data_IF_476974044731
#
_entry.id   IF_476974044731
#
_cell.length_a   1.000
_cell.length_b   1.000
_cell.length_c   1.000
_cell.angle_alpha   90.00
_cell.angle_beta   90.00
_cell.angle_gamma   90.00
#
_symmetry.space_group_name_H-M   'P 1'
#
loop_
_entity.id
_entity.type
_entity.pdbx_description
1 polymer ?
#
# COMPACT_ATOMS: atom_id res chain seq x y z
N UNK A 1 -19.97 -7.98 -13.16
CA UNK A 1 -18.56 -8.45 -12.25
C UNK A 1 -19.00 -8.77 -10.63
N UNK A 2 -19.63 -7.81 -9.87
CA UNK A 2 -19.64 -8.33 -8.69
C UNK A 2 -20.64 -9.52 -8.28
N UNK A 3 -22.01 -9.67 -9.29
CA UNK A 3 -22.71 -10.97 -9.04
C UNK A 3 -22.28 -12.16 -9.57
N UNK A 4 -21.10 -12.57 -10.66
CA UNK A 4 -20.22 -13.59 -10.92
C UNK A 4 -19.20 -13.77 -9.38
N UNK A 5 -18.62 -12.56 -8.64
CA UNK A 5 -17.67 -12.72 -7.57
C UNK A 5 -18.70 -13.78 -6.47
N UNK A 6 -20.07 -12.89 -6.38
CA UNK A 6 -20.76 -14.11 -5.01
C UNK A 6 -21.14 -15.11 -5.63
N UNK A 7 -21.08 -15.37 -7.11
CA UNK A 7 -21.38 -16.90 -7.09
C UNK A 7 -20.39 -17.77 -7.25
N UNK A 8 -19.23 -17.21 -7.89
CA UNK A 8 -17.66 -17.88 -7.07
C UNK A 8 -17.87 -18.12 -5.68
N UNK A 9 -18.00 -17.77 -5.06
CA UNK A 9 -17.96 -17.83 -3.46
C UNK A 9 -19.25 -19.11 -3.11
N UNK A 10 -20.33 -19.06 -3.68
CA UNK A 10 -20.74 -20.28 -3.51
C UNK A 10 -20.86 -21.77 -4.08
N UNK A 11 -19.45 -21.52 -5.32
CA UNK A 11 -18.91 -22.34 -5.79
C UNK A 11 -17.27 -22.75 -5.27
N UNK A 12 -17.02 -22.52 -3.92
CA UNK A 12 -15.97 -22.29 -3.50
C UNK A 12 -14.87 -21.72 -3.66
N UNK A 13 -14.89 -20.79 -4.58
CA UNK A 13 -13.52 -19.79 -5.23
C UNK A 13 -13.24 -18.74 -4.09
N UNK A 14 -12.08 -19.14 -3.81
CA UNK A 14 -11.56 -18.08 -2.76
C UNK A 14 -10.99 -17.07 -3.66
N UNK A 15 -10.91 -15.52 -3.01
CA UNK A 15 -10.44 -14.04 -3.57
C UNK A 15 -9.03 -14.85 -4.45
N UNK A 16 -8.99 -14.02 -5.60
CA UNK A 16 -7.27 -13.77 -6.38
C UNK A 16 -7.02 -12.50 -6.28
N UNK A 17 -6.20 -12.12 -5.53
CA UNK A 17 -5.57 -10.65 -5.60
C UNK A 17 -4.84 -11.04 -6.24
N UNK A 18 -4.37 -11.60 -7.63
CA UNK A 18 -2.95 -11.29 -8.49
C UNK A 18 -3.81 -10.75 -9.66
N UNK A 19 -5.27 -11.36 -9.54
CA UNK A 19 -5.55 -11.18 -10.90
C UNK A 19 -5.00 -9.81 -12.01
N UNK A 20 -5.42 -8.81 -11.24
CA UNK A 20 -4.81 -7.42 -12.12
C UNK A 20 -3.89 -7.87 -12.63
N UNK A 21 -2.87 -8.35 -12.14
CA UNK A 21 -1.23 -9.03 -12.60
C UNK A 21 -1.46 -9.55 -14.36
N UNK A 22 -3.09 -10.22 -14.54
CA UNK A 22 -3.13 -10.79 -15.84
C UNK A 22 -4.06 -9.75 -16.39
N UNK A 23 -4.64 -8.68 -16.16
CA UNK A 23 -5.64 -7.93 -17.10
C UNK A 23 -7.36 -8.36 -16.77
N UNK A 24 -7.00 -8.37 -15.09
CA UNK A 24 -8.20 -8.67 -14.54
C UNK A 24 -8.73 -10.37 -14.68
N UNK A 25 -8.00 -11.48 -14.47
CA UNK A 25 -8.14 -12.72 -15.27
C UNK A 25 -9.22 -13.02 -14.41
N UNK A 26 -9.23 -12.75 -13.00
CA UNK A 26 -10.70 -12.97 -12.00
C UNK A 26 -11.61 -12.03 -11.51
N UNK A 27 -12.77 -12.69 -11.93
CA UNK A 27 -13.97 -12.26 -10.97
C UNK A 27 -14.14 -12.29 -9.35
N UNK A 28 -12.84 -12.73 -8.83
CA UNK A 28 -12.69 -13.06 -7.65
C UNK A 28 -11.83 -12.26 -6.94
N UNK A 29 -11.12 -11.15 -7.46
CA UNK A 29 -10.53 -10.20 -7.38
C UNK A 29 -11.70 -9.12 -6.93
N UNK A 30 -10.92 -7.79 -6.06
CA UNK A 30 -11.62 -6.63 -6.09
C UNK A 30 -11.32 -5.53 -6.49
N UNK A 31 -11.18 -5.35 -7.69
CA UNK A 31 -10.73 -4.02 -9.15
C UNK A 31 -11.26 -3.11 -8.41
N UNK A 32 -10.35 -1.86 -7.96
CA UNK A 32 -10.94 -0.33 -8.10
C UNK A 32 -11.92 -0.05 -9.61
N UNK A 33 -12.74 0.69 -9.73
CA UNK A 33 -13.37 0.89 -11.47
C UNK A 33 -11.82 1.69 -11.97
N UNK A 34 -12.01 0.61 -13.04
CA UNK A 34 -10.71 1.37 -14.05
C UNK A 34 -11.52 2.39 -14.53
N UNK A 35 -10.55 3.63 -14.78
CA UNK A 35 -10.54 4.88 -15.09
C UNK A 35 -9.38 5.00 -15.83
N UNK A 36 -9.12 5.96 -16.84
CA UNK A 36 -7.60 6.65 -18.35
C UNK A 36 -8.16 7.39 -18.55
N UNK A 37 -7.01 8.12 -18.87
CA UNK A 37 -7.47 9.51 -19.55
C UNK A 37 -6.77 9.52 -21.22
N UNK A 38 -8.13 9.21 -21.84
CA UNK A 38 -8.47 9.65 -23.53
C UNK A 38 -7.62 10.31 -24.09
N UNK A 39 -7.39 10.21 -25.19
CA UNK A 39 -6.24 10.80 -26.59
C UNK A 39 -6.87 11.98 -26.11
N UNK A 40 -8.26 12.83 -26.07
CA UNK A 40 -8.75 13.43 -26.17
C UNK A 40 -8.41 14.38 -24.97
N UNK A 41 -7.69 13.77 -23.41
CA UNK A 41 -7.54 14.54 -22.71
C UNK A 41 -8.64 14.27 -21.45
N UNK A 42 -9.60 13.61 -21.91
CA UNK A 42 -11.19 13.55 -21.21
C UNK A 42 -10.69 12.29 -20.44
N UNK A 43 -11.49 12.20 -19.17
CA UNK A 43 -11.81 10.80 -18.36
C UNK A 43 -12.68 9.85 -19.51
N UNK A 44 -11.98 8.77 -19.26
CA UNK A 44 -12.50 7.51 -20.17
C UNK A 44 -12.76 6.22 -19.41
N UNK A 45 -14.10 5.68 -18.73
CA UNK A 45 -15.58 5.34 -18.07
C UNK A 45 -15.40 3.80 -18.77
N UNK A 46 -15.26 3.86 -20.44
CA UNK A 46 -15.95 2.90 -20.60
C UNK A 46 -15.44 1.33 -20.39
N UNK A 47 -14.64 1.19 -19.90
CA UNK A 47 -14.35 -0.46 -19.50
C UNK A 47 -13.65 -0.69 -17.90
N UNK A 48 -14.83 0.80 -17.15
CA UNK A 48 -14.25 0.95 -15.51
C UNK A 48 -14.93 -0.83 -15.06
N UNK A 49 -16.14 -1.66 -15.63
CA UNK A 49 -16.29 -2.98 -15.06
C UNK A 49 -16.19 -3.66 -16.14
N UNK A 50 -15.36 -4.72 -15.80
CA UNK A 50 -15.50 -6.07 -17.20
C UNK A 50 -16.61 -7.05 -17.12
N UNK A 51 -16.92 -7.45 -18.18
CA UNK A 51 -18.34 -7.92 -18.49
C UNK A 51 -18.05 -9.57 -19.08
N UNK A 52 -18.65 -10.63 -18.13
CA UNK A 52 -17.89 -11.87 -17.82
C UNK A 52 -17.40 -12.49 -17.15
N UNK A 53 -16.51 -13.53 -17.20
CA UNK A 53 -15.39 -14.33 -16.11
C UNK A 53 -14.12 -14.35 -16.92
N UNK A 54 -12.92 -14.50 -15.75
CA UNK A 54 -11.68 -14.39 -16.56
C UNK A 54 -11.36 -15.44 -16.40
N UNK A 55 -9.98 -15.97 -17.11
CA UNK A 55 -9.13 -16.82 -17.39
C UNK A 55 -8.67 -17.47 -16.20
N UNK A 56 -9.10 -17.26 -15.08
CA UNK A 56 -8.55 -17.75 -13.97
C UNK A 56 -9.45 -18.74 -13.31
N UNK A 57 -11.05 -17.66 -13.46
CA UNK A 57 -12.29 -18.51 -13.18
C UNK A 57 -12.51 -19.50 -13.65
N UNK A 58 -12.52 -19.42 -15.02
CA UNK A 58 -12.14 -21.07 -15.97
C UNK A 58 -10.91 -22.03 -15.44
N UNK A 59 -10.06 -21.76 -15.22
CA UNK A 59 -9.04 -22.64 -14.59
C UNK A 59 -10.03 -23.31 -13.26
N UNK A 60 -10.21 -22.36 -12.43
CA UNK A 60 -10.60 -22.99 -11.11
C UNK A 60 -12.09 -23.53 -11.50
N UNK A 61 -13.31 -23.53 -12.50
CA UNK A 61 -14.70 -23.96 -12.31
C UNK A 61 -13.48 -25.52 -13.22
N UNK A 62 -12.71 -25.40 -13.89
CA UNK A 62 -12.11 -26.52 -14.74
C UNK A 62 -11.68 -27.82 -13.58
N UNK A 63 -10.75 -26.95 -12.94
CA UNK A 63 -10.15 -27.53 -11.30
C UNK A 63 -11.30 -28.38 -11.01
N UNK A 64 -12.12 -28.02 -9.95
CA UNK A 64 -12.97 -28.30 -9.44
C UNK A 64 -14.16 -28.93 -9.82
N UNK A 65 -14.56 -28.66 -11.11
CA UNK A 65 -15.78 -29.12 -11.34
C UNK A 65 -15.62 -29.82 -12.79
N UNK A 66 -14.97 -30.08 -13.74
CA UNK A 66 -14.15 -31.12 -14.35
C UNK A 66 -14.41 -32.24 -14.50
N UNK A 67 -15.30 -33.05 -15.48
CA UNK A 67 -15.60 -34.27 -15.49
C UNK A 67 -14.47 -34.99 -16.14
N UNK A 68 -13.99 -36.37 -15.83
CA UNK A 68 -12.70 -36.98 -16.59
C UNK A 68 -13.27 -38.54 -17.01
N UNK A 69 -12.81 -39.03 -17.97
CA UNK A 69 -13.48 -40.23 -18.74
C UNK A 69 -12.87 -41.11 -17.17
N UNK A 70 -13.36 -42.62 -17.33
CA UNK A 70 -13.49 -43.85 -16.08
C UNK A 70 -12.33 -43.62 -16.17
N UNK A 71 -11.15 -44.01 -15.23
CA UNK A 71 -9.93 -44.35 -15.19
C UNK A 71 -8.86 -43.05 -15.48
N UNK A 72 -9.18 -41.97 -15.87
CA UNK A 72 -7.95 -41.41 -15.32
C UNK A 72 -7.75 -40.47 -14.05
N UNK A 73 -6.31 -40.49 -14.38
CA UNK A 73 -6.05 -39.81 -12.87
C UNK A 73 -5.95 -38.36 -12.25
N UNK A 74 -7.28 -38.26 -11.62
CA UNK A 74 -7.86 -37.09 -11.81
C UNK A 74 -6.98 -35.99 -10.79
N UNK A 75 -5.61 -36.05 -9.73
CA UNK A 75 -5.04 -35.33 -9.66
C UNK A 75 -4.15 -34.81 -10.18
N UNK A 76 -3.20 -35.73 -11.32
CA UNK A 76 -2.19 -35.96 -12.36
C UNK A 76 -2.76 -34.40 -13.45
N UNK A 77 -4.15 -34.84 -14.08
CA UNK A 77 -5.10 -34.38 -14.67
C UNK A 77 -5.07 -32.64 -14.03
N UNK A 78 -5.19 -32.36 -12.53
CA UNK A 78 -5.59 -31.64 -11.93
C UNK A 78 -4.21 -30.77 -12.07
N UNK A 79 -3.07 -31.04 -12.01
CA UNK A 79 -1.61 -30.38 -11.75
C UNK A 79 -1.01 -30.00 -12.84
N UNK A 80 -1.45 -31.19 -14.15
CA UNK A 80 -1.40 -30.62 -15.85
C UNK A 80 -1.90 -29.31 -16.47
N UNK A 81 -3.34 -28.79 -15.84
CA UNK A 81 -4.57 -27.66 -15.80
C UNK A 81 -3.50 -26.64 -14.73
N UNK A 82 -3.26 -27.17 -13.89
CA UNK A 82 -2.46 -25.77 -13.12
C UNK A 82 -1.02 -25.12 -13.33
N UNK A 83 -0.38 -26.59 -14.04
CA UNK A 83 0.72 -26.03 -14.90
C UNK A 83 0.73 -25.76 -15.95
N UNK A 84 -0.26 -25.68 -16.56
CA UNK A 84 -0.65 -25.02 -18.20
C UNK A 84 -1.13 -23.67 -17.80
N UNK A 85 -1.75 -23.40 -17.08
CA UNK A 85 -2.09 -21.88 -16.21
C UNK A 85 -0.66 -21.40 -15.73
N UNK A 86 0.33 -21.76 -15.01
CA UNK A 86 1.40 -20.80 -14.66
C UNK A 86 2.04 -20.57 -15.77
N UNK A 87 2.26 -21.31 -16.82
CA UNK A 87 2.99 -20.95 -17.79
C UNK A 87 2.19 -20.43 -18.76
N UNK A 88 1.08 -20.16 -18.57
CA UNK A 88 0.45 -18.84 -19.32
C UNK A 88 0.90 -17.81 -18.81
N UNK A 89 1.44 -17.78 -17.33
CA UNK A 89 1.34 -16.66 -16.95
C UNK A 89 0.70 -15.90 -15.84
N UNK A 90 -0.88 -16.89 -15.92
CA UNK A 90 -1.50 -16.71 -14.66
C UNK A 90 -0.96 -16.62 -12.96
N UNK A 91 -1.57 -16.04 -12.15
CA UNK A 91 -1.21 -16.15 -10.71
C UNK A 91 -2.47 -16.15 -9.63
N UNK A 92 -1.90 -17.06 -8.47
CA UNK A 92 -3.28 -17.67 -7.61
C UNK A 92 -2.21 -16.47 -6.28
N UNK A 93 -3.22 -15.85 -5.81
CA UNK A 93 -2.41 -15.51 -4.03
C UNK A 93 -3.68 -15.25 -3.77
N UNK A 94 -3.42 -15.95 -2.19
CA UNK A 94 -4.74 -15.71 -1.28
C UNK A 94 -4.72 -14.32 -0.29
N UNK A 95 -6.02 -14.46 -0.09
CA UNK A 95 -6.44 -13.07 1.23
C UNK A 95 -4.89 -12.48 2.54
N UNK A 96 -4.55 -13.48 2.78
CA UNK A 96 -3.59 -13.07 3.74
C UNK A 96 -2.61 -12.69 3.02
N UNK A 97 -1.78 -12.85 1.88
CA UNK A 97 -0.73 -12.62 1.37
C UNK A 97 -1.47 -11.26 0.30
N UNK A 98 -2.44 -11.33 -0.26
CA UNK A 98 -3.08 -9.79 -0.88
C UNK A 98 -3.18 -8.82 -0.25
N UNK A 99 -4.05 -8.78 0.60
CA UNK A 99 -4.54 -7.22 1.76
C UNK A 99 -3.47 -6.79 2.45
N UNK A 100 -2.41 -7.13 2.90
CA UNK A 100 -2.01 -6.08 3.98
C UNK A 100 -0.55 -5.46 3.44
N UNK A 101 -0.95 -4.25 3.53
CA UNK A 101 0.18 -3.18 3.17
C UNK A 101 1.49 -3.69 3.07
N UNK A 102 1.44 -3.96 4.64
CA UNK A 102 2.87 -4.84 4.69
C UNK A 102 3.80 -6.00 4.12
N UNK A 103 2.68 -6.83 3.55
CA UNK A 103 3.25 -8.22 2.82
C UNK A 103 4.24 -7.98 1.16
N UNK A 104 4.55 -9.63 1.20
CA UNK A 104 5.52 -9.27 0.38
C UNK A 104 5.33 -9.42 -1.10
N UNK A 105 4.19 -9.83 -1.74
CA UNK A 105 3.44 -9.81 -2.88
C UNK A 105 3.60 -8.80 -3.75
N UNK A 106 4.38 -8.71 -4.61
CA UNK A 106 4.46 -7.50 -5.70
C UNK A 106 3.30 -7.48 -6.70
N UNK A 107 2.77 -8.60 -6.94
CA UNK A 107 1.47 -8.73 -8.26
C UNK A 107 0.46 -8.57 -7.19
N UNK A 108 0.29 -8.54 -6.20
CA UNK A 108 -1.31 -9.04 -5.12
C UNK A 108 -1.47 -7.74 -4.19
N UNK A 109 -2.81 -7.37 -4.61
CA UNK A 109 -3.77 -6.12 -3.65
C UNK A 109 -5.19 -5.87 -4.20
N UNK A 110 -5.51 -5.46 -3.06
CA UNK A 110 -7.24 -5.27 -2.75
C UNK A 110 -7.06 -4.00 -3.61
N UNK A 111 -8.44 -3.70 -4.74
CA UNK A 111 -8.15 -2.47 -5.20
C UNK A 111 -7.38 -1.61 -6.37
N UNK A 112 -6.33 -3.03 -6.86
CA UNK A 112 -5.34 -2.27 -7.87
C UNK A 112 -6.22 -2.53 -9.26
N UNK A 113 -5.35 -1.87 -9.89
CA UNK A 113 -5.15 -2.01 -11.42
C UNK A 113 -4.31 -2.44 -12.40
N UNK A 114 -3.96 -2.97 -13.41
CA UNK A 114 -3.24 -3.11 -14.45
C UNK A 114 -2.04 -4.08 -13.89
N UNK A 115 -1.21 -4.51 -14.97
CA UNK A 115 -0.35 -5.67 -14.89
C UNK A 115 0.66 -4.89 -13.80
N UNK A 116 0.92 -4.20 -14.27
CA UNK A 116 2.45 -3.12 -13.67
C UNK A 116 1.99 -2.49 -12.54
N UNK A 117 2.17 -2.31 -11.23
CA UNK A 117 1.48 -1.18 -10.27
C UNK A 117 1.86 -0.08 -10.01
N UNK A 118 3.26 0.14 -11.22
CA UNK A 118 3.94 1.19 -11.25
C UNK A 118 3.50 2.02 -12.23
N UNK A 119 3.58 1.47 -13.00
CA UNK A 119 2.92 1.75 -14.60
C UNK A 119 1.49 2.57 -14.23
N UNK A 120 0.82 1.59 -13.40
CA UNK A 120 -0.42 1.90 -13.12
C UNK A 120 -0.79 2.79 -11.86
N UNK A 121 0.13 3.08 -11.35
CA UNK A 121 0.47 4.32 -10.10
C UNK A 121 0.48 5.57 -11.11
N UNK A 122 1.36 5.55 -11.87
CA UNK A 122 1.46 7.04 -12.34
C UNK A 122 0.31 7.24 -13.73
N UNK A 123 -0.43 6.14 -14.49
CA UNK A 123 -1.77 6.55 -14.82
C UNK A 123 -2.97 6.96 -14.08
N UNK A 124 -2.81 6.43 -12.72
CA UNK A 124 -3.73 6.64 -11.70
C UNK A 124 -3.25 8.02 -11.05
N UNK A 125 -2.03 8.91 -10.90
CA UNK A 125 -1.92 9.94 -10.80
C UNK A 125 -2.14 11.36 -11.64
N UNK A 126 -2.14 10.30 -13.09
CA UNK A 126 -2.21 11.48 -14.83
C UNK A 126 -4.32 11.52 -14.45
N UNK A 127 -4.91 10.46 -14.27
CA UNK A 127 -6.53 10.59 -14.11
C UNK A 127 -6.63 11.58 -12.60
N UNK A 128 -5.96 11.33 -11.37
CA UNK A 128 -6.62 12.30 -10.47
C UNK A 128 -5.85 13.54 -10.58
N UNK A 129 -5.44 13.51 -11.27
CA UNK A 129 -4.81 15.62 -11.92
C UNK A 129 -5.82 15.83 -12.77
N UNK A 130 -6.34 15.42 -13.62
CA UNK A 130 -7.48 15.82 -14.29
C UNK A 130 -8.68 15.85 -14.12
N UNK A 131 -8.92 14.96 -13.09
CA UNK A 131 -10.05 15.04 -11.89
C UNK A 131 -9.73 15.94 -11.12
N UNK A 132 -8.79 16.54 -10.51
CA UNK A 132 -9.01 17.80 -9.67
C UNK A 132 -8.84 19.27 -10.65
N UNK A 133 -8.46 18.75 -11.65
CA UNK A 133 -8.24 20.30 -12.64
C UNK A 133 -9.76 20.28 -13.08
N UNK A 134 -10.92 19.86 -13.17
CA UNK A 134 -11.99 19.81 -13.49
C UNK A 134 -12.65 19.86 -12.03
N UNK A 135 -12.31 19.74 -10.58
CA UNK A 135 -13.34 19.72 -9.71
C UNK A 135 -14.02 20.62 -9.56
N UNK A 136 -15.33 20.82 -9.58
CA UNK A 136 -16.20 21.87 -9.20
C UNK A 136 -17.68 21.70 -9.47
N UNK A 137 -18.62 22.51 -8.98
CA UNK A 137 -19.96 22.25 -9.09
C UNK A 137 -20.54 21.14 -10.10
N UNK A 138 -20.24 20.85 -11.22
CA UNK A 138 -20.16 20.14 -12.02
C UNK A 138 -20.13 18.48 -11.74
N UNK A 139 -19.68 18.45 -10.08
CA UNK A 139 -19.91 17.12 -9.65
C UNK A 139 -21.04 16.94 -9.03
N UNK A 140 -21.57 17.80 -8.58
CA UNK A 140 -23.25 17.85 -7.77
C UNK A 140 -24.22 17.48 -9.29
N UNK A 141 -25.77 17.57 -8.63
CA UNK A 141 -26.33 17.47 -9.66
C UNK A 141 -27.13 18.94 -9.30
N UNK A 142 -28.03 19.22 -9.71
CA UNK A 142 -28.58 20.46 -9.70
C UNK A 142 -29.66 20.96 -8.26
N UNK A 143 -29.66 21.55 -7.48
CA UNK A 143 -30.20 21.57 -5.90
C UNK A 143 -30.05 20.88 -4.58
N UNK A 144 -28.30 20.40 -5.33
CA UNK A 144 -27.78 19.33 -4.23
C UNK A 144 -27.01 20.90 -3.55
N UNK A 145 -26.92 20.68 -2.16
CA UNK A 145 -25.97 21.42 -1.38
C UNK A 145 -24.37 21.83 -1.62
N UNK A 146 -23.60 22.48 -2.00
CA UNK A 146 -22.64 22.67 -2.48
C UNK A 146 -21.66 22.51 -1.40
N UNK A 147 -21.89 22.06 -0.07
CA UNK A 147 -21.08 21.65 0.82
C UNK A 147 -20.98 20.06 0.82
N UNK A 148 -21.66 19.60 -0.22
CA UNK A 148 -20.75 18.27 -0.89
C UNK A 148 -19.76 17.86 -1.49
N UNK A 149 -19.15 18.81 -1.92
CA UNK A 149 -17.96 19.09 -2.40
C UNK A 149 -16.96 18.42 -1.43
N UNK A 150 -16.81 18.67 0.09
CA UNK A 150 -16.29 18.50 1.20
C UNK A 150 -16.29 16.72 1.45
N UNK A 151 -17.20 15.88 1.00
CA UNK A 151 -17.04 14.54 0.66
C UNK A 151 -16.66 14.29 -0.92
N UNK A 152 -17.02 14.87 -1.84
CA UNK A 152 -16.73 14.48 -3.00
C UNK A 152 -15.17 14.69 -3.38
N UNK A 153 -14.33 15.94 -2.59
CA UNK A 153 -13.30 15.80 -2.81
C UNK A 153 -12.13 14.54 -2.38
N UNK A 154 -13.06 14.07 -1.12
CA UNK A 154 -12.07 12.49 -0.72
C UNK A 154 -11.31 11.53 -1.42
N UNK A 155 -12.19 11.16 -2.48
CA UNK A 155 -11.98 10.08 -3.06
C UNK A 155 -11.46 10.39 -4.46
N UNK A 156 -11.43 11.37 -4.70
CA UNK A 156 -10.84 12.58 -5.89
C UNK A 156 -9.38 12.39 -5.38
N UNK A 157 -8.97 13.24 -4.42
CA UNK A 157 -8.12 13.79 -3.89
C UNK A 157 -6.84 12.46 -3.22
N UNK A 158 -7.62 11.36 -2.86
CA UNK A 158 -6.75 10.29 -2.30
C UNK A 158 -7.20 8.86 -3.64
N UNK A 159 -7.40 9.60 -4.87
CA UNK A 159 -8.08 8.45 -5.93
C UNK A 159 -6.84 7.57 -6.16
N UNK A 160 -5.42 7.57 -5.63
CA UNK A 160 -4.16 6.93 -5.89
C UNK A 160 -3.95 6.21 -4.74
N UNK A 161 -4.79 6.19 -3.55
CA UNK A 161 -4.53 5.21 -2.18
C UNK A 161 -4.33 3.79 -2.07
N UNK A 162 -5.18 2.96 -3.37
CA UNK A 162 -4.85 1.73 -3.42
C UNK A 162 -3.78 1.32 -4.28
N UNK A 163 -3.25 2.36 -5.66
CA UNK A 163 -2.60 1.89 -5.91
C UNK A 163 -0.90 2.04 -5.18
N UNK A 164 -0.99 3.20 -4.74
CA UNK A 164 0.50 3.32 -4.03
C UNK A 164 0.73 1.82 -3.06
N UNK A 165 -0.44 1.31 -2.45
CA UNK A 165 0.01 0.33 -1.62
C UNK A 165 0.10 -1.20 -2.36
N UNK A 166 -0.13 -1.06 -4.00
CA UNK A 166 0.35 -1.82 -5.03
C UNK A 166 1.52 -1.81 -5.17
N UNK A 167 1.98 -0.48 -5.63
CA UNK A 167 3.54 0.24 -5.63
C UNK A 167 4.39 -0.18 -4.76
N UNK A 168 3.90 -0.27 -3.20
CA UNK A 168 4.60 -0.05 -2.37
C UNK A 168 5.31 -1.81 -2.05
N UNK A 169 4.35 -2.71 -2.32
CA UNK A 169 4.50 -4.52 -2.51
C UNK A 169 5.81 -4.46 -3.30
N UNK A 170 6.07 -3.24 -4.22
CA UNK A 170 7.29 -3.81 -5.15
C UNK A 170 8.56 -3.60 -4.60
N UNK A 171 8.84 -2.56 -3.56
CA UNK A 171 9.95 -2.38 -2.56
C UNK A 171 10.12 -3.71 -1.65
N UNK A 172 11.29 -4.24 -1.66
CA UNK A 172 11.41 -4.97 -0.34
C UNK A 172 10.18 -6.66 -1.04
N UNK A 173 9.90 -6.41 -2.16
CA UNK A 173 8.79 -7.29 -2.93
C UNK A 173 9.82 -8.41 -3.12
N UNK A 174 8.63 -9.63 -2.69
CA UNK A 174 9.42 -11.36 -3.12
C UNK A 174 8.29 -11.95 -3.69
N UNK A 175 9.10 -12.57 -4.69
CA UNK A 175 7.87 -12.93 -5.88
C UNK A 175 7.73 -14.63 -5.65
N UNK A 176 6.99 -15.15 -5.29
CA UNK A 176 7.19 -16.80 -5.19
C UNK A 176 5.73 -17.24 -5.67
N UNK A 177 5.76 -18.96 -6.09
CA UNK A 177 4.72 -19.50 -6.03
C UNK A 177 4.62 -20.91 -5.36
N UNK A 178 3.05 -20.51 -4.83
CA UNK A 178 2.32 -21.94 -4.02
C UNK A 178 2.47 -23.30 -5.28
N UNK A 179 4.25 -23.60 -5.27
CA UNK A 179 4.64 -25.08 -5.15
C UNK A 179 4.81 -26.21 -4.60
N UNK A 180 4.61 -27.75 -5.24
CA UNK A 180 4.49 -28.81 -4.40
C UNK A 180 6.09 -29.17 -5.13
N UNK A 181 6.94 -30.30 -4.74
CA UNK A 181 7.70 -31.23 -4.49
C UNK A 181 7.58 -31.93 -6.12
N UNK A 182 8.12 -31.54 -6.66
CA UNK A 182 7.99 -32.19 -8.12
C UNK A 182 7.82 -31.09 -8.88
N UNK A 183 7.25 -29.83 -9.07
CA UNK A 183 6.88 -28.94 -9.52
C UNK A 183 7.92 -28.44 -10.38
N UNK A 184 7.71 -27.66 -11.44
CA UNK A 184 8.48 -26.38 -12.18
C UNK A 184 8.04 -25.30 -10.86
N UNK A 185 9.10 -24.12 -11.11
CA UNK A 185 9.40 -22.75 -10.64
C UNK A 185 9.23 -23.02 -8.91
N UNK A 186 9.92 -23.95 -7.85
CA UNK A 186 9.85 -23.84 -6.74
C UNK A 186 10.74 -22.76 -6.31
N UNK A 187 10.50 -22.17 -5.12
CA UNK A 187 11.08 -20.97 -4.36
C UNK A 187 10.38 -19.55 -4.54
N UNK A 188 11.06 -18.95 -4.70
CA UNK A 188 11.45 -17.15 -4.88
C UNK A 188 12.22 -16.17 -5.32
N UNK A 189 11.80 -15.15 -5.52
CA UNK A 189 12.92 -13.95 -5.64
C UNK A 189 12.57 -12.75 -5.00
N UNK A 190 13.73 -11.79 -4.56
CA UNK A 190 13.34 -10.31 -4.90
C UNK A 190 12.96 -9.84 -5.84
N UNK A 191 12.42 -9.19 -5.79
CA UNK A 191 11.81 -7.96 -7.09
C UNK A 191 13.42 -7.36 -7.42
N UNK A 192 13.25 -7.33 -8.99
CA UNK A 192 14.42 -6.82 -9.89
C UNK A 192 15.14 -5.50 -8.79
N UNK A 193 16.11 -4.56 -8.60
CA UNK A 193 16.57 -3.79 -7.76
C UNK A 193 16.15 -2.48 -8.71
N UNK A 194 16.09 -2.90 -9.82
CA UNK A 194 15.76 -1.88 -10.59
C UNK A 194 14.29 -1.26 -10.80
N UNK A 195 13.56 -2.72 -10.81
CA UNK A 195 12.11 -2.14 -10.60
C UNK A 195 11.96 -1.75 -9.37
N UNK A 196 12.65 -1.95 -8.26
CA UNK A 196 12.01 -1.39 -6.70
C UNK A 196 12.49 0.33 -7.21
N UNK A 197 13.52 0.55 -7.45
CA UNK A 197 13.92 1.75 -7.74
C UNK A 197 12.94 2.99 -8.69
N UNK A 198 12.60 1.75 -9.46
CA UNK A 198 11.65 2.69 -10.46
C UNK A 198 10.27 2.84 -9.61
N UNK A 199 9.60 1.85 -8.97
CA UNK A 199 8.44 1.75 -7.82
C UNK A 199 8.68 3.02 -6.57
N UNK A 200 9.90 3.21 -6.13
CA UNK A 200 10.29 4.25 -5.41
C UNK A 200 10.13 5.65 -6.15
N UNK A 201 10.85 5.39 -6.72
CA UNK A 201 10.35 7.29 -7.12
C UNK A 201 9.17 7.03 -7.86
N UNK A 202 8.26 7.02 -8.49
CA UNK A 202 6.97 6.72 -8.11
C UNK A 202 6.02 6.78 -7.67
N UNK A 203 6.25 6.43 -6.42
CA UNK A 203 6.13 6.70 -4.96
C UNK A 203 6.32 8.02 -4.33
N UNK A 204 7.27 8.35 -4.06
CA UNK A 204 8.42 9.66 -4.06
C UNK A 204 6.92 10.98 -4.79
N UNK A 205 6.96 10.32 -6.09
CA UNK A 205 6.55 11.71 -6.58
C UNK A 205 4.97 11.85 -6.25
N UNK A 206 4.43 11.14 -5.57
CA UNK A 206 3.22 11.15 -4.78
C UNK A 206 3.45 12.74 -3.56
N UNK A 207 4.29 12.69 -3.05
CA UNK A 207 4.70 13.36 -2.17
C UNK A 207 5.22 15.08 -2.51
N UNK A 208 5.28 15.11 -3.98
CA UNK A 208 5.64 16.59 -4.33
C UNK A 208 4.28 17.15 -3.83
N UNK A 209 4.55 18.70 -3.27
CA UNK A 209 3.98 19.56 -2.64
C UNK A 209 2.96 20.41 -3.91
N UNK A 210 3.15 20.22 -4.82
CA UNK A 210 2.84 20.58 -6.23
C UNK A 210 1.39 20.04 -6.18
N UNK A 211 1.60 18.42 -6.40
CA UNK A 211 0.98 17.33 -6.30
C UNK A 211 -0.41 17.10 -5.13
N UNK A 212 0.00 17.69 -4.17
CA UNK A 212 -0.63 17.87 -3.07
C UNK A 212 -1.45 19.17 -2.60
N UNK A 213 -0.73 20.20 -3.90
CA UNK A 213 -1.81 21.34 -3.50
C UNK A 213 -2.89 21.46 -4.38
N UNK A 214 -4.04 22.56 -3.90
CA UNK A 214 -5.20 22.54 -4.63
C UNK A 214 -5.67 24.25 -4.87
N UNK A 215 -5.78 24.31 -6.02
CA UNK A 215 -6.01 25.73 -6.49
C UNK A 215 -7.19 26.47 -5.80
N UNK A 216 -7.18 27.91 -5.38
CA UNK A 216 -7.88 28.84 -4.52
C UNK A 216 -9.22 28.71 -5.13
N UNK A 217 -9.69 28.46 -6.62
CA UNK A 217 -11.64 28.31 -7.12
C UNK A 217 -11.60 26.83 -6.10
N UNK A 218 -11.01 25.78 -5.64
CA UNK A 218 -11.56 24.78 -5.42
C UNK A 218 -11.95 24.78 -3.60
N UNK A 219 -10.40 25.17 -3.09
CA UNK A 219 -10.59 25.83 -1.60
C UNK A 219 -11.84 26.34 -0.99
N UNK A 220 -12.33 27.34 -2.33
CA UNK A 220 -13.42 28.36 -1.81
C UNK A 220 -14.57 27.19 -1.98
N UNK A 221 -14.85 26.72 -3.03
CA UNK A 221 -15.78 25.62 -2.80
C UNK A 221 -16.32 24.87 -1.57
N UNK A 222 -15.12 24.69 -1.14
CA UNK A 222 -15.07 23.83 0.03
C UNK A 222 -15.58 24.00 1.21
N UNK A 223 -17.17 24.69 1.42
CA UNK A 223 -17.52 25.06 2.10
C UNK A 223 -18.02 23.88 3.20
N UNK A 224 -18.71 24.19 4.73
CA UNK A 224 -19.19 23.43 5.46
C UNK A 224 -20.55 23.52 4.99
N UNK A 225 -20.96 22.33 5.40
CA UNK A 225 -22.13 21.49 5.91
C UNK A 225 -23.21 22.28 6.75
N UNK A 226 -24.54 22.39 6.56
CA UNK A 226 -25.28 23.00 7.83
C UNK A 226 -25.04 21.83 9.29
N UNK A 227 -24.72 22.35 9.79
CA UNK A 227 -24.81 21.54 11.09
C UNK A 227 -26.37 20.01 11.21
N UNK A 228 -27.49 20.59 11.19
CA UNK A 228 -28.69 19.73 11.09
C UNK A 228 -28.08 18.91 9.71
N UNK A 229 -27.96 19.15 8.46
CA UNK A 229 -27.47 18.54 7.93
C UNK A 229 -26.29 17.87 7.39
N UNK A 230 -26.21 16.79 8.66
CA UNK A 230 -25.19 15.73 8.52
C UNK A 230 -25.55 14.51 7.59
N UNK A 231 -26.29 14.86 6.34
CA UNK A 231 -26.64 14.14 5.47
C UNK A 231 -26.08 13.78 4.36
N UNK A 232 -24.77 13.74 4.36
CA UNK A 232 -24.02 12.96 3.09
C UNK A 232 -23.97 11.53 4.06
N UNK A 233 -24.80 10.76 2.66
CA UNK A 233 -25.31 9.27 2.64
C UNK A 233 -24.43 8.39 3.99
N UNK A 234 -24.82 7.19 3.98
CA UNK A 234 -23.93 6.53 4.76
C UNK A 234 -22.74 6.01 3.67
N UNK A 235 -21.32 6.15 4.38
CA UNK A 235 -20.41 6.06 3.42
C UNK A 235 -19.84 7.05 3.02
N UNK A 236 -19.87 8.09 3.24
CA UNK A 236 -19.21 9.37 2.83
C UNK A 236 -18.09 9.79 3.83
N UNK A 237 -16.91 10.19 2.89
CA UNK A 237 -15.75 10.16 3.78
C UNK A 237 -15.08 11.48 3.56
N UNK A 238 -14.70 12.66 4.79
CA UNK A 238 -14.47 13.48 4.74
C UNK A 238 -12.86 14.07 5.68
N UNK A 239 -12.23 14.77 5.44
CA UNK A 239 -11.06 14.92 6.05
C UNK A 239 -11.21 15.69 7.13
N UNK A 240 -10.66 15.15 8.49
CA UNK A 240 -10.69 15.39 9.41
C UNK A 240 -9.84 16.77 9.41
N UNK A 241 -10.35 18.07 10.23
CA UNK A 241 -9.73 19.81 10.24
C UNK A 241 -9.73 20.27 11.41
N UNK A 242 -8.60 20.98 11.51
CA UNK A 242 -8.95 21.66 12.98
C UNK A 242 -9.19 23.46 12.55
N UNK A 243 -9.50 24.03 11.17
CA UNK A 243 -9.49 24.76 10.71
C UNK A 243 -10.61 25.42 10.93
N UNK A 244 -12.05 24.95 11.42
CA UNK A 244 -12.92 24.99 11.75
C UNK A 244 -14.22 25.10 10.25
N UNK A 245 -14.23 26.29 9.77
CA UNK A 245 -15.62 26.65 8.57
C UNK A 245 -14.28 26.36 7.52
N UNK A 246 -13.32 26.73 7.73
CA UNK A 246 -12.22 27.04 6.56
C UNK A 246 -12.15 25.10 5.73
N UNK A 247 -11.95 24.66 4.59
CA UNK A 247 -11.56 23.66 4.32
C UNK A 247 -9.53 23.46 5.15
N UNK A 248 -9.22 22.39 5.89
CA UNK A 248 -8.21 22.14 5.89
C UNK A 248 -7.02 21.45 4.89
N UNK A 249 -6.55 21.86 4.35
CA UNK A 249 -5.65 21.70 2.81
C UNK A 249 -4.06 21.10 3.77
N UNK A 250 -3.65 21.04 4.58
CA UNK A 250 -2.75 21.01 5.39
C UNK A 250 -2.90 19.78 5.70
N UNK A 251 -4.41 19.13 6.30
CA UNK A 251 -4.63 17.83 6.78
C UNK A 251 -5.06 16.96 5.62
N UNK A 252 -5.21 17.30 4.98
CA UNK A 252 -5.43 16.62 3.66
C UNK A 252 -4.18 16.21 2.96
N UNK A 253 -3.21 17.27 2.32
CA UNK A 253 -1.91 16.43 2.12
C UNK A 253 -1.33 15.83 3.62
N UNK A 254 -1.53 16.07 4.25
CA UNK A 254 -0.85 15.09 5.14
C UNK A 254 -1.48 13.62 5.30
N UNK A 255 -3.07 13.25 5.06
CA UNK A 255 -3.38 12.34 4.70
C UNK A 255 -3.04 11.52 3.82
N UNK A 256 -2.80 12.49 2.46
CA UNK A 256 -2.20 11.47 1.34
C UNK A 256 -0.90 11.24 1.79
N UNK A 257 0.59 12.09 2.31
CA UNK A 257 1.59 11.79 2.56
C UNK A 257 1.38 10.92 3.33
N UNK A 258 0.65 10.57 4.18
CA UNK A 258 1.23 9.62 5.15
C UNK A 258 0.35 8.22 4.84
N UNK A 259 -0.48 7.38 3.66
CA UNK A 259 -0.64 6.67 3.09
C UNK A 259 0.62 6.53 1.78
N UNK A 260 1.86 7.28 1.91
CA UNK A 260 2.44 6.85 0.79
C UNK A 260 4.00 6.24 1.76
N UNK A 261 3.91 7.39 2.77
CA UNK A 261 5.02 7.29 4.15
C UNK A 261 5.23 6.12 4.90
N UNK A 262 3.53 5.65 5.30
CA UNK A 262 3.37 4.62 6.13
C UNK A 262 3.40 3.44 5.22
N UNK A 263 3.21 3.02 4.03
CA UNK A 263 3.20 2.22 3.08
C UNK A 263 4.82 1.78 2.86
N UNK A 264 6.11 3.01 2.88
CA UNK A 264 7.37 3.05 2.46
C UNK A 264 8.02 2.48 3.40
N UNK A 265 7.97 3.49 4.73
CA UNK A 265 8.02 2.67 5.71
C UNK A 265 7.45 1.80 6.87
N UNK A 266 6.75 0.69 6.09
CA UNK A 266 6.06 -0.43 7.03
C UNK A 266 7.19 -1.30 7.34
N UNK A 267 7.39 -1.94 8.97
CA UNK A 267 8.29 -2.64 9.50
C UNK A 267 8.51 -3.87 9.11
N UNK A 268 7.65 -4.67 8.51
CA UNK A 268 8.16 -5.52 6.99
C UNK A 268 8.79 -5.33 6.00
N UNK A 269 8.59 -4.19 5.54
CA UNK A 269 9.33 -3.97 4.11
C UNK A 269 10.50 -3.47 4.89
N UNK A 270 10.82 -2.77 5.45
CA UNK A 270 12.10 -2.21 5.87
C UNK A 270 12.83 -3.55 6.46
N UNK A 271 12.32 -4.64 6.97
CA UNK A 271 12.68 -5.68 7.44
C UNK A 271 13.34 -6.64 6.20
N UNK A 272 12.34 -6.57 5.45
CA UNK A 272 12.90 -7.23 4.31
C UNK A 272 13.79 -6.79 3.01
N UNK A 273 13.81 -4.84 2.97
CA UNK A 273 15.17 -4.05 2.96
C UNK A 273 16.35 -4.80 3.03
N UNK A 274 16.47 -4.71 4.51
CA UNK A 274 17.80 -4.95 5.25
C UNK A 274 18.22 -6.33 5.26
N UNK A 275 17.18 -7.30 4.37
CA UNK A 275 17.58 -9.19 4.78
C UNK A 275 18.20 -8.97 3.08
N UNK A 276 17.22 -8.62 2.13
CA UNK A 276 17.37 -8.29 0.32
C UNK A 276 19.11 -7.80 0.27
N UNK A 277 19.10 -6.54 1.19
CA UNK A 277 20.23 -5.91 1.12
C UNK A 277 21.71 -6.80 1.68
N UNK A 278 21.72 -7.68 2.68
CA UNK A 278 22.32 -8.48 3.19
C UNK A 278 22.95 -9.74 2.24
N UNK A 279 22.21 -10.23 1.39
CA UNK A 279 22.27 -11.07 0.51
C UNK A 279 22.73 -10.58 -0.84
N UNK A 280 22.35 -9.46 -1.16
CA UNK A 280 23.09 -8.83 -2.60
C UNK A 280 23.35 -7.32 -2.07
N UNK A 281 24.24 -7.12 -2.24
CA UNK A 281 24.50 -5.25 -1.87
C UNK A 281 24.53 -4.76 -3.41
N UNK A 282 24.08 -5.07 -4.06
CA UNK A 282 23.43 -4.23 -5.36
C UNK A 282 21.88 -3.61 -5.42
N UNK A 283 21.39 -4.47 -4.48
CA UNK A 283 20.01 -4.70 -3.69
C UNK A 283 19.64 -3.19 -3.79
N UNK A 284 18.21 -2.75 -3.99
CA UNK A 284 17.80 -1.45 -2.80
C UNK A 284 17.61 -1.17 -1.56
N UNK A 285 18.55 -0.51 -1.05
CA UNK A 285 18.80 -0.54 0.24
C UNK A 285 17.70 0.31 1.13
N UNK A 286 17.68 0.27 2.51
CA UNK A 286 16.90 0.59 3.15
C UNK A 286 17.37 2.44 3.30
N UNK A 287 18.71 2.65 3.32
CA UNK A 287 19.27 3.86 3.37
C UNK A 287 19.02 4.70 2.21
N UNK A 288 19.06 3.65 0.81
CA UNK A 288 18.68 4.36 -0.60
C UNK A 288 17.28 5.06 -0.45
N UNK A 289 16.03 4.43 0.45
CA UNK A 289 14.80 5.04 0.43
C UNK A 289 14.47 6.20 1.19
N UNK A 290 15.68 5.95 2.08
CA UNK A 290 15.53 6.82 3.45
C UNK A 290 16.02 7.76 2.86
N UNK A 291 16.91 8.60 1.78
CA UNK A 291 17.74 9.14 0.80
C UNK A 291 16.65 9.77 0.32
N UNK A 292 16.10 9.04 -0.53
CA UNK A 292 15.26 9.58 -1.57
C UNK A 292 14.14 10.33 -0.76
N UNK A 293 13.55 9.94 0.03
CA UNK A 293 12.48 10.61 0.61
C UNK A 293 12.96 11.91 1.59
N UNK A 294 14.33 11.75 1.84
CA UNK A 294 14.42 13.09 2.51
C UNK A 294 14.85 13.99 1.58
N UNK A 295 15.34 13.53 0.12
CA UNK A 295 15.50 14.78 -1.13
C UNK A 295 14.64 15.14 -1.07
N UNK A 296 13.59 14.52 -1.61
CA UNK A 296 11.81 14.96 -1.76
C UNK A 296 11.02 15.59 -0.89
N UNK A 297 11.27 15.63 0.22
CA UNK A 297 10.92 16.32 1.44
C UNK A 297 11.47 17.83 1.82
N UNK A 298 12.92 17.73 2.25
CA UNK A 298 13.55 18.93 2.22
C UNK A 298 14.69 19.43 1.27
N UNK A 299 13.55 19.66 0.30
CA UNK A 299 13.73 19.97 -0.76
C UNK A 299 13.66 22.04 -1.12
N UNK A 300 13.62 22.83 -1.65
CA UNK A 300 13.09 24.50 -1.73
C UNK A 300 11.24 24.13 -2.22
N UNK A 301 10.67 24.87 -2.06
CA UNK A 301 9.24 25.13 -2.15
C UNK A 301 8.87 26.09 -3.32
N UNK A 302 8.28 25.98 -4.46
CA UNK A 302 8.08 26.84 -5.57
C UNK A 302 7.27 28.51 -5.10
N UNK A 303 6.15 27.96 -4.25
CA UNK A 303 5.05 29.06 -3.80
C UNK A 303 5.08 28.76 -1.87
N UNK A 304 4.92 29.55 -1.30
CA UNK A 304 4.66 29.73 0.33
C UNK A 304 3.74 28.36 0.71
N UNK A 305 2.53 27.95 -0.27
CA UNK A 305 1.12 27.10 -0.01
C UNK A 305 1.82 25.88 0.05
N UNK A 306 2.96 25.23 -0.77
CA UNK A 306 3.45 24.46 -1.38
C UNK A 306 5.27 24.22 -0.02
N UNK A 307 5.50 25.41 0.21
CA UNK A 307 6.47 25.42 1.59
C UNK A 307 5.45 25.12 2.67
N UNK A 308 4.71 25.30 2.72
CA UNK A 308 3.68 24.89 4.21
C UNK A 308 3.23 23.33 3.96
N UNK A 309 2.92 22.78 3.26
CA UNK A 309 2.45 21.48 2.54
C UNK A 309 4.07 20.29 3.23
N UNK A 310 5.09 21.34 2.48
CA UNK A 310 6.61 20.66 2.81
C UNK A 310 6.67 20.56 4.34
N UNK A 311 6.52 21.36 4.79
CA UNK A 311 6.53 21.95 6.39
C UNK A 311 5.45 20.33 7.62
N UNK A 312 4.92 20.51 7.08
CA UNK A 312 2.87 19.48 7.44
C UNK A 312 4.04 17.79 6.87
N UNK A 313 4.69 17.86 6.10
CA UNK A 313 4.99 16.15 5.44
C UNK A 313 6.21 16.29 6.11
N UNK A 314 7.46 17.13 6.20
CA UNK A 314 8.75 16.92 7.16
C UNK A 314 8.02 16.52 8.78
N UNK A 315 7.38 16.88 9.31
CA UNK A 315 6.75 16.54 10.37
C UNK A 315 6.05 15.37 10.68
N UNK A 316 5.17 14.75 9.66
CA UNK A 316 5.03 13.66 9.01
C UNK A 316 6.26 12.42 8.88
N UNK A 317 6.76 13.04 8.33
CA UNK A 317 7.51 11.46 7.87
C UNK A 317 8.70 11.46 9.58
N UNK A 318 9.21 12.31 10.20
CA UNK A 318 9.93 12.06 11.40
C UNK A 318 8.85 11.50 12.49
N UNK A 319 7.94 11.62 12.17
CA UNK A 319 6.64 10.97 13.04
C UNK A 319 6.91 9.84 12.97
N UNK A 320 6.43 9.32 11.55
CA UNK A 320 7.00 8.18 11.27
C UNK A 320 7.83 7.09 11.48
N UNK A 321 9.11 7.73 11.41
CA UNK A 321 10.24 7.26 11.87
C UNK A 321 10.66 7.27 13.21
N UNK A 322 9.88 8.08 13.97
CA UNK A 322 10.22 7.88 15.40
C UNK A 322 9.21 6.59 15.93
N UNK A 323 8.07 6.47 15.10
CA UNK A 323 6.80 5.43 15.60
C UNK A 323 7.37 3.80 14.97
N UNK A 324 8.23 4.13 13.70
CA UNK A 324 9.20 2.59 13.43
C UNK A 324 9.86 2.52 14.95
N UNK A 325 10.93 2.92 14.77
CA UNK A 325 11.72 3.27 15.70
C UNK A 325 11.17 2.87 17.35
N UNK A 326 10.20 3.00 17.49
CA UNK A 326 9.58 2.46 18.58
C UNK A 326 8.93 1.70 18.43
N UNK A 327 8.41 1.13 17.62
CA UNK A 327 7.61 -0.71 17.31
C UNK A 327 8.66 -1.31 17.29
N UNK A 328 7.79 -2.05 18.94
CA UNK A 328 7.87 -2.89 19.33
C UNK A 328 8.22 -4.61 18.51
N UNK A 329 7.20 -4.63 17.49
CA UNK A 329 7.20 -5.74 16.44
C UNK A 329 8.18 -5.31 15.06
N UNK A 330 9.23 -4.12 15.07
CA UNK A 330 10.07 -4.14 14.36
C UNK A 330 11.05 -4.80 15.14
N UNK A 331 12.34 -5.31 13.67
CA UNK A 331 13.40 -6.41 14.01
C UNK A 331 14.08 -4.90 14.34
N UNK A 332 14.86 -6.15 15.63
CA UNK A 332 16.00 -4.85 16.10
C UNK A 332 17.15 -4.37 15.35
N UNK A 333 17.46 -4.54 13.79
CA UNK A 333 18.47 -4.32 12.93
C UNK A 333 17.35 -2.92 12.26
N UNK A 334 16.63 -2.94 11.99
CA UNK A 334 15.31 -1.64 11.99
C UNK A 334 15.21 -0.73 12.59
N UNK A 335 15.21 -1.21 14.19
CA UNK A 335 15.32 -0.11 14.99
C UNK A 335 16.23 0.85 15.17
N UNK A 336 17.68 -0.07 14.62
CA UNK A 336 18.97 0.10 15.38
C UNK A 336 19.47 1.56 13.67
N UNK A 337 18.83 0.61 12.62
CA UNK A 337 19.29 1.31 11.38
C UNK A 337 18.43 3.23 11.61
N UNK A 338 17.16 2.58 11.97
CA UNK A 338 16.26 4.41 11.98
C UNK A 338 16.94 5.10 13.04
N UNK A 339 17.29 4.95 14.03
CA UNK A 339 17.62 5.42 14.93
C UNK A 339 18.99 6.07 14.89
N UNK A 340 19.61 5.69 13.62
CA UNK A 340 21.30 5.90 13.53
C UNK A 340 20.58 6.56 12.44
N UNK A 341 19.62 6.87 11.52
CA UNK A 341 19.46 7.63 10.79
C UNK A 341 18.99 8.63 11.16
N UNK A 342 17.93 8.86 12.01
CA UNK A 342 17.03 9.68 12.73
C UNK A 342 18.00 11.08 13.90
N UNK A 343 19.39 10.04 14.23
CA UNK A 343 20.73 11.12 14.79
C UNK A 343 21.13 11.53 14.10
N UNK A 344 21.55 11.38 12.46
CA UNK A 344 21.90 11.86 11.56
C UNK A 344 21.48 13.04 10.63
N UNK A 345 20.03 12.54 10.56
CA UNK A 345 18.68 13.60 10.38
C UNK A 345 18.88 14.92 11.02
N UNK A 346 18.77 14.84 12.65
CA UNK A 346 18.72 16.14 13.10
C UNK A 346 20.00 16.99 13.00
N UNK A 347 20.94 16.16 12.93
CA UNK A 347 22.00 16.91 12.25
C UNK A 347 22.07 17.95 11.44
N UNK A 348 21.97 17.25 10.07
CA UNK A 348 21.81 17.67 9.02
C UNK A 348 20.57 18.84 8.39
N UNK A 349 19.35 18.72 9.12
CA UNK A 349 18.22 19.16 9.07
C UNK A 349 18.31 20.86 10.11
N UNK A 350 19.29 20.98 11.18
CA UNK A 350 19.82 22.42 11.60
C UNK A 350 20.95 22.51 10.85
N UNK A 351 21.86 22.17 10.01
CA UNK A 351 22.91 22.74 9.23
C UNK A 351 22.41 23.50 8.38
N UNK A 352 20.65 22.77 7.53
CA UNK A 352 20.51 23.36 6.77
C UNK A 352 19.60 24.97 7.38
N UNK A 353 19.21 25.25 8.24
CA UNK A 353 18.48 26.47 8.85
C UNK A 353 18.90 27.71 8.58
N UNK A 354 20.37 27.45 8.64
CA UNK A 354 21.17 29.15 8.32
C UNK A 354 20.89 29.70 7.41
N UNK A 355 20.39 29.63 6.65
CA UNK A 355 19.53 30.91 5.25
C UNK A 355 18.11 30.30 5.17
N UNK A 356 17.03 29.84 6.14
CA UNK A 356 15.97 29.50 5.21
C UNK A 356 14.82 30.33 5.87
N UNK A 357 13.85 30.36 5.39
CA UNK A 357 12.62 31.03 5.82
C UNK A 357 12.33 30.89 7.62
N UNK A 358 12.29 32.24 8.21
CA UNK A 358 11.84 31.49 9.95
C UNK A 358 10.97 30.55 10.43
N UNK A 359 9.60 30.36 9.47
CA UNK A 359 9.10 29.42 9.59
C UNK A 359 9.25 28.03 9.08
N UNK A 360 10.82 27.54 8.37
CA UNK A 360 11.43 26.43 8.15
C UNK A 360 12.42 26.14 9.22
N UNK A 361 13.13 27.19 9.84
CA UNK A 361 14.08 26.68 10.50
C UNK A 361 12.63 26.78 12.00
N UNK A 362 12.02 27.58 12.63
CA UNK A 362 10.75 26.94 13.40
C UNK A 362 10.52 25.53 13.38
N UNK A 363 9.96 24.74 12.33
CA UNK A 363 9.80 23.66 12.13
C UNK A 363 11.43 22.31 11.86
N UNK A 364 12.41 22.63 11.55
CA UNK A 364 13.73 22.08 11.85
C UNK A 364 14.08 22.14 13.01
N UNK A 365 14.27 22.95 13.80
CA UNK A 365 14.24 23.01 15.60
C UNK A 365 13.04 21.86 16.05
N UNK A 366 11.75 22.00 15.87
CA UNK A 366 10.75 21.26 16.48
C UNK A 366 10.97 19.99 15.94
N UNK A 367 11.36 19.35 15.10
CA UNK A 367 11.99 18.33 14.50
C UNK A 367 13.24 17.62 15.07
N UNK A 368 14.77 18.68 15.23
CA UNK A 368 15.26 18.10 15.84
C UNK A 368 14.97 18.26 17.53
N UNK A 369 14.65 18.76 18.06
CA UNK A 369 14.27 18.99 19.18
C UNK A 369 13.30 16.99 19.58
N UNK A 370 12.14 16.70 18.83
CA UNK A 370 11.40 15.48 18.97
C UNK A 370 12.82 14.42 18.45
N UNK A 371 13.55 14.29 17.84
CA UNK A 371 14.16 13.34 17.14
C UNK A 371 14.94 13.29 18.53
N UNK A 372 15.71 14.27 18.99
CA UNK A 372 16.73 14.29 20.98
C UNK A 372 16.13 13.84 21.40
N UNK A 373 14.52 14.08 21.87
CA UNK A 373 13.73 13.44 22.85
C UNK A 373 13.41 11.96 23.04
N UNK A 374 13.55 11.98 21.31
CA UNK A 374 13.21 9.98 20.85
C UNK A 374 14.35 9.47 21.14
N UNK A 375 15.52 9.61 21.14
CA UNK A 375 16.93 9.22 20.83
C UNK A 375 17.07 9.15 22.72
N UNK A 376 16.88 10.18 23.59
CA UNK A 376 17.48 10.60 24.89
C UNK A 376 16.34 9.36 25.51
N UNK A 377 15.61 8.90 25.35
CA UNK A 377 14.76 7.92 26.16
C UNK A 377 15.89 6.73 26.19
N UNK A 378 15.35 5.93 27.73
CA UNK A 378 15.93 4.88 28.37
C UNK A 378 15.27 3.71 26.67
N UNK A 379 16.72 3.36 26.15
CA UNK A 379 16.06 1.95 25.32
C UNK A 379 15.44 1.18 26.22
N UNK A 380 14.47 0.80 25.69
CA UNK A 380 13.54 -0.18 25.51
C UNK A 380 14.41 -1.82 25.13
N UNK A 381 14.55 -2.86 25.51
CA UNK A 381 15.12 -4.23 25.24
C UNK A 381 14.87 -4.13 23.66
N UNK A 382 16.26 -3.82 22.87
CA UNK A 382 16.18 -4.33 21.72
C UNK A 382 16.15 -4.94 20.92
N UNK A 383 16.02 -6.48 21.99
CA UNK A 383 15.92 -7.76 21.76
C UNK A 383 14.30 -7.84 22.53
N UNK A 384 13.64 -8.63 21.36
CA UNK A 384 11.77 -9.10 22.42
C UNK A 384 12.24 -10.25 23.01
N UNK A 385 11.48 -10.86 23.63
CA UNK A 385 11.79 -12.45 24.20
C UNK A 385 12.12 -13.16 23.14
N UNK A 386 13.44 -14.28 23.74
CA UNK A 386 13.55 -14.98 22.96
C UNK A 386 12.72 -15.77 21.86
N UNK A 387 13.10 -15.55 20.72
CA UNK A 387 12.29 -16.44 19.27
C UNK A 387 12.01 -17.62 19.99
N UNK A 388 11.25 -18.12 20.10
CA UNK A 388 10.00 -19.30 20.26
C UNK A 388 9.86 -20.20 19.56
N UNK A 389 10.79 -21.25 18.84
CA UNK A 389 10.12 -22.02 17.85
C UNK A 389 9.20 -22.62 18.45
N UNK A 390 7.72 -22.82 17.65
CA UNK A 390 6.63 -23.38 18.08
C UNK A 390 7.11 -24.99 17.77
N UNK A 391 7.58 -26.22 18.87
CA UNK A 391 7.49 -27.43 19.06
C UNK A 391 6.55 -27.75 18.35
N UNK A 392 6.51 -28.88 17.36
CA UNK A 392 5.12 -29.36 17.01
C UNK A 392 4.36 -30.28 17.58
N UNK A 393 3.19 -29.93 17.97
CA UNK A 393 2.56 -31.10 18.65
C UNK A 393 3.06 -32.55 18.41
N UNK A 394 3.25 -32.77 19.69
CA UNK A 394 3.79 -34.51 19.65
C UNK A 394 5.57 -34.23 20.28
N UNK A 395 5.23 -33.80 21.11
CA UNK A 395 6.71 -33.84 21.92
C UNK A 395 7.34 -35.28 22.28
N UNK A 396 8.38 -35.54 22.63
CA UNK A 396 8.98 -36.85 22.71
C UNK A 396 8.27 -37.45 24.28
N UNK A 397 7.66 -38.59 23.61
CA UNK A 397 7.73 -39.63 24.83
C UNK A 397 8.20 -38.85 26.00
N UNK A 398 7.93 -38.77 27.26
CA UNK A 398 8.21 -37.90 29.02
C UNK A 398 8.89 -36.71 28.82
N UNK A 399 8.23 -36.11 27.70
CA UNK A 399 8.12 -34.55 28.40
C UNK A 399 6.75 -34.02 29.14
N UNK A 400 6.62 -33.60 29.99
CA UNK A 400 5.73 -33.73 31.08
C UNK A 400 4.79 -32.59 30.55
N UNK A 401 4.32 -32.28 29.54
CA UNK A 401 2.55 -32.43 29.66
C UNK A 401 2.06 -32.88 28.28
N UNK A 402 0.90 -33.56 29.16
CA UNK A 402 -0.10 -34.16 28.53
C UNK A 402 -1.13 -33.94 27.83
N UNK A 403 -0.81 -32.48 27.24
CA UNK A 403 -2.13 -31.62 26.86
C UNK A 403 -2.24 -31.46 25.41
N UNK A 404 -1.24 -31.67 24.69
CA UNK A 404 -0.76 -31.18 23.15
C UNK A 404 -0.59 -32.79 22.57
N UNK A 405 -2.14 -32.95 22.16
CA UNK A 405 -1.85 -34.29 20.87
C UNK A 405 -2.88 -33.65 19.58
N UNK A 406 -2.22 -33.13 19.08
CA UNK A 406 -2.21 -32.05 17.82
C UNK A 406 -3.62 -32.80 17.25
N UNK A 407 -3.93 -34.21 17.25
CA UNK A 407 -5.14 -35.04 16.58
C UNK A 407 -6.28 -34.37 17.25
N UNK A 408 -6.46 -34.18 18.58
CA UNK A 408 -7.27 -33.76 19.86
C UNK A 408 -7.65 -32.19 19.76
N UNK A 409 -6.33 -31.48 19.33
CA UNK A 409 -6.56 -29.64 19.31
C UNK A 409 -7.27 -29.51 18.13
N UNK A 410 -8.37 -29.09 18.15
CA UNK A 410 -9.29 -28.41 16.96
C UNK A 410 -8.95 -27.25 16.75
N UNK A 411 -8.01 -26.67 17.64
CA UNK A 411 -7.83 -24.63 17.16
C UNK A 411 -6.70 -24.72 15.90
N UNK A 412 -5.89 -26.28 15.81
CA UNK A 412 -5.11 -25.57 14.81
C UNK A 412 -5.62 -26.17 13.16
N UNK A 413 -6.76 -26.83 13.06
CA UNK A 413 -7.62 -26.81 11.81
C UNK A 413 -7.92 -25.51 11.57
N UNK A 414 -7.27 -25.44 10.32
CA UNK A 414 -8.23 -24.03 9.90
C UNK A 414 -9.48 -23.86 9.51
N UNK A 415 -10.31 -22.67 10.04
CA UNK A 415 -11.33 -22.70 10.18
C UNK A 415 -11.95 -21.84 8.56
#
# INVERSE_FOLDING_TARGET
QLAAHEVGHTLGFAHNFAASSNERASVMDYPAPLVWVGQNGELDFSAAYDVGIGEWDIVSAMWLYRQYPDGTDENAAGDELLESAWGSGLRYIDDPQGRGVGTARPYASVWDNGTDPVASLTEVMRVRKVALERFGLGALQPGEPTSRLRAVIVPVYLYHRYQVNAAAKMIGGYDFHYAETGQANIGGAPVPADQQRGALSALVATLDPAVLDLPDRTLDLLTPPLVSFRGAGAGAEYFPGETGAMFDLLTAADTSASQTLGALLHPQRVARLIETERRDANALSYGDVLREVEEALFKDADTPRQASILRREQVRYVSVLIDLAANTNATPETVIQTNAYLSALARRIVSRSRRADPADVAVRDELSRRITAHLDRPSLPVMPSTPEVDIPPGSPIGAGSAEACWHCDTALLPR
#
